data_IF_543409134474
#
_entry.id   IF_543409134474
#
_cell.length_a   1.000
_cell.length_b   1.000
_cell.length_c   1.000
_cell.angle_alpha   90.00
_cell.angle_beta   90.00
_cell.angle_gamma   90.00
#
_symmetry.space_group_name_H-M   'P 1'
#
loop_
_entity.id
_entity.type
_entity.pdbx_description
1 polymer ?
#
# COMPACT_ATOMS: atom_id res chain seq x y z
N UNK A 1 -17.81 -8.58 13.27
CA UNK A 1 -16.40 -8.22 12.68
C UNK A 1 -15.72 -9.23 12.63
N UNK A 2 -14.90 -9.99 13.39
CA UNK A 2 -14.25 -10.96 12.92
C UNK A 2 -13.88 -11.37 11.84
N UNK A 3 -14.97 -12.21 11.13
CA UNK A 3 -14.96 -12.41 9.76
C UNK A 3 -14.47 -11.79 8.33
N UNK A 4 -15.17 -10.68 8.62
CA UNK A 4 -14.68 -9.41 7.80
C UNK A 4 -13.23 -8.25 8.20
N UNK A 5 -13.10 -8.79 9.34
CA UNK A 5 -11.22 -8.48 9.40
C UNK A 5 -10.68 -9.55 8.87
N UNK A 6 -11.14 -10.83 9.18
CA UNK A 6 -10.21 -11.51 8.91
C UNK A 6 -9.76 -11.89 7.05
N UNK A 7 -10.81 -12.06 6.95
CA UNK A 7 -10.96 -12.16 4.98
C UNK A 7 -10.42 -10.86 4.08
N UNK A 8 -10.72 -9.49 5.14
CA UNK A 8 -9.72 -8.09 5.10
C UNK A 8 -8.75 -8.26 5.16
N UNK A 9 -7.75 -9.05 5.84
CA UNK A 9 -6.52 -8.72 6.38
C UNK A 9 -5.68 -9.82 5.56
N UNK A 10 -6.60 -11.08 5.71
CA UNK A 10 -6.18 -12.49 4.90
C UNK A 10 -5.93 -12.15 3.25
N UNK A 11 -6.76 -11.30 2.78
CA UNK A 11 -6.74 -10.87 1.42
C UNK A 11 -5.27 -9.68 0.72
N UNK A 12 -5.05 -8.43 1.98
CA UNK A 12 -4.10 -7.82 1.96
C UNK A 12 -2.19 -8.73 2.06
N UNK A 13 -3.01 -9.97 2.85
CA UNK A 13 -1.26 -10.37 3.04
C UNK A 13 -1.45 -11.36 1.84
N UNK A 14 -2.50 -11.60 0.95
CA UNK A 14 -2.30 -12.31 -0.31
C UNK A 14 -1.82 -11.58 -1.59
N UNK A 15 -1.76 -10.70 -1.53
CA UNK A 15 -1.47 -9.15 -2.51
C UNK A 15 -0.25 -9.09 -1.92
N UNK A 16 0.45 -9.26 -0.78
CA UNK A 16 1.89 -9.36 -0.37
C UNK A 16 2.65 -10.53 -0.58
N UNK A 17 2.14 -11.24 -0.18
CA UNK A 17 3.43 -12.45 -0.24
C UNK A 17 2.88 -13.25 -1.63
N UNK A 18 2.01 -13.16 -2.57
CA UNK A 18 1.85 -13.66 -3.71
C UNK A 18 1.59 -12.97 -4.92
N UNK A 19 0.80 -11.63 -4.64
CA UNK A 19 0.58 -11.19 -5.85
C UNK A 19 1.56 -10.49 -6.24
N UNK A 20 2.09 -9.70 -5.17
CA UNK A 20 3.66 -8.38 -5.20
C UNK A 20 4.69 -9.78 -6.23
N UNK A 21 5.10 -10.89 -5.82
CA UNK A 21 6.35 -11.51 -6.03
C UNK A 21 5.79 -11.97 -7.23
N UNK A 22 4.14 -12.69 -7.69
CA UNK A 22 4.37 -13.12 -8.77
C UNK A 22 4.65 -11.69 -10.10
N UNK A 23 3.93 -10.82 -9.77
CA UNK A 23 4.00 -9.92 -10.65
C UNK A 23 5.48 -9.66 -11.31
N UNK A 24 6.05 -9.58 -10.24
CA UNK A 24 7.94 -9.40 -10.33
C UNK A 24 8.52 -10.29 -11.28
N UNK A 25 7.61 -11.58 -11.05
CA UNK A 25 7.83 -13.00 -11.71
C UNK A 25 7.96 -13.08 -13.53
N UNK A 26 6.45 -12.97 -13.51
CA UNK A 26 5.83 -12.08 -14.64
C UNK A 26 6.24 -11.33 -15.78
N UNK A 27 6.65 -10.71 -14.87
CA UNK A 27 7.44 -9.08 -15.43
C UNK A 27 8.48 -9.18 -16.28
N UNK A 28 9.71 -10.16 -15.91
CA UNK A 28 10.53 -11.43 -16.44
C UNK A 28 9.96 -11.61 -17.63
N UNK A 29 8.79 -12.08 -18.12
CA UNK A 29 8.59 -12.98 -19.21
C UNK A 29 8.54 -12.24 -20.50
N UNK A 30 7.54 -10.79 -19.69
CA UNK A 30 7.07 -9.48 -20.48
C UNK A 30 7.84 -8.74 -21.29
N UNK A 31 9.30 -8.99 -20.69
CA UNK A 31 10.16 -8.26 -21.56
C UNK A 31 10.35 -6.37 -20.20
N UNK A 32 9.88 -6.32 -19.68
CA UNK A 32 9.79 -5.20 -18.88
C UNK A 32 9.88 -5.37 -17.24
N UNK A 33 11.35 -5.49 -16.51
CA UNK A 33 11.23 -5.72 -15.63
C UNK A 33 11.10 -5.24 -14.11
N UNK A 34 9.88 -5.41 -13.61
CA UNK A 34 9.50 -4.95 -12.38
C UNK A 34 10.57 -5.11 -11.01
N UNK A 35 11.13 -4.17 -10.43
CA UNK A 35 11.29 -4.15 -9.30
C UNK A 35 10.37 -3.96 -8.18
N UNK A 36 10.56 -4.43 -6.63
CA UNK A 36 10.07 -4.16 -5.15
C UNK A 36 10.86 -2.97 -5.00
N UNK A 37 11.05 -2.02 -5.50
CA UNK A 37 12.08 -0.73 -4.99
C UNK A 37 11.38 0.55 -4.59
N UNK A 38 10.46 0.29 -4.31
CA UNK A 38 9.82 2.01 -3.34
C UNK A 38 11.09 3.01 -3.76
N UNK A 39 10.67 3.85 -5.02
CA UNK A 39 11.88 5.17 -5.61
C UNK A 39 11.43 5.89 -4.55
N UNK A 40 10.64 6.38 -3.71
CA UNK A 40 10.18 7.27 -2.69
C UNK A 40 10.21 6.46 -1.55
N UNK A 41 11.15 6.81 -0.46
CA UNK A 41 11.14 6.50 0.94
C UNK A 41 9.80 6.94 1.41
N UNK A 42 8.56 7.72 1.12
CA UNK A 42 7.56 7.83 1.59
C UNK A 42 6.29 6.55 1.31
N UNK A 43 6.86 5.74 0.52
CA UNK A 43 5.72 4.61 0.02
C UNK A 43 5.98 3.82 0.80
N UNK A 44 7.18 3.21 1.52
CA UNK A 44 7.68 2.35 2.40
C UNK A 44 7.03 2.61 3.57
N UNK A 45 7.74 4.10 3.88
CA UNK A 45 6.83 4.25 5.50
C UNK A 45 5.11 4.16 5.37
N UNK A 46 4.59 5.15 4.47
CA UNK A 46 3.37 4.87 4.26
C UNK A 46 2.46 3.28 4.30
N UNK A 47 3.00 2.34 3.73
CA UNK A 47 3.00 1.37 3.75
C UNK A 47 2.97 0.72 5.11
N UNK A 48 4.18 0.94 5.86
CA UNK A 48 4.34 0.11 7.51
C UNK A 48 3.46 1.26 8.31
N UNK A 49 3.09 2.01 7.74
CA UNK A 49 2.67 3.11 8.99
C UNK A 49 0.98 2.80 9.14
N UNK A 50 0.94 2.38 7.54
CA UNK A 50 -1.03 1.78 7.80
C UNK A 50 -0.75 0.37 7.81
N UNK A 51 0.35 -0.57 8.00
CA UNK A 51 0.11 -2.01 8.87
C UNK A 51 0.22 -1.72 9.96
N UNK A 52 0.81 -1.07 10.54
CA UNK A 52 1.00 -0.17 12.14
C UNK A 52 -0.46 -0.22 12.81
N UNK A 53 -1.51 0.94 11.46
CA UNK A 53 -2.49 1.63 12.16
C UNK A 53 -3.30 0.18 12.59
N UNK A 54 -3.40 -0.18 11.31
CA UNK A 54 -4.62 -1.11 11.31
C UNK A 54 -4.31 -2.75 12.46
N UNK A 55 -2.97 -2.97 12.85
CA UNK A 55 -2.39 -3.60 13.97
C UNK A 55 -3.27 -3.42 14.96
N UNK A 56 -2.89 -2.23 15.25
CA UNK A 56 -3.32 -1.61 16.57
C UNK A 56 -4.54 -1.73 16.91
N UNK A 57 -5.56 -1.20 15.55
CA UNK A 57 -6.74 -0.88 15.89
C UNK A 57 -7.66 -2.39 15.60
N UNK A 58 -6.95 -3.68 15.14
CA UNK A 58 -7.13 -4.73 15.32
C UNK A 58 -7.02 -5.72 16.35
N UNK A 59 -6.15 -5.35 17.68
CA UNK A 59 -5.70 -6.06 18.52
C UNK A 59 -6.86 -6.21 19.51
N UNK A 60 -7.53 -5.51 19.98
CA UNK A 60 -7.97 -5.18 20.87
C UNK A 60 -9.56 -5.70 20.50
N UNK A 61 -9.94 -6.11 19.41
CA UNK A 61 -10.82 -7.58 19.41
C UNK A 61 -12.24 -6.80 18.74
N UNK A 62 -12.57 -5.41 18.40
CA UNK A 62 -13.69 -4.58 19.20
C UNK A 62 -13.62 -3.69 18.14
N UNK A 63 -13.90 -3.42 16.64
CA UNK A 63 -13.67 -2.27 16.12
C UNK A 63 -14.99 -1.25 16.35
N UNK A 64 -14.97 -0.17 16.66
CA UNK A 64 -15.86 1.05 16.51
C UNK A 64 -15.75 1.66 15.23
N UNK A 65 -17.27 2.51 15.05
CA UNK A 65 -17.29 3.45 14.00
C UNK A 65 -16.44 4.44 14.09
N UNK A 66 -16.29 4.91 15.36
CA UNK A 66 -15.20 5.93 15.49
C UNK A 66 -13.75 5.30 14.99
N UNK A 67 -13.10 4.38 15.13
CA UNK A 67 -11.97 3.64 14.38
C UNK A 67 -11.99 3.47 13.13
N UNK A 68 -13.20 3.35 12.41
CA UNK A 68 -13.01 3.55 11.03
C UNK A 68 -12.76 4.61 10.30
N UNK A 69 -13.58 5.51 11.23
CA UNK A 69 -13.35 6.95 10.66
C UNK A 69 -11.84 7.96 10.57
N UNK A 70 -11.35 7.26 11.64
CA UNK A 70 -9.82 7.46 11.80
C UNK A 70 -9.00 6.39 10.92
N UNK A 71 -9.22 5.34 10.47
CA UNK A 71 -8.89 4.86 9.26
C UNK A 71 -8.87 5.63 7.92
N UNK A 72 -10.51 5.55 7.68
CA UNK A 72 -10.47 6.60 6.67
C UNK A 72 -9.91 7.95 6.63
N UNK A 73 -10.01 8.46 7.48
CA UNK A 73 -9.12 9.79 7.76
C UNK A 73 -7.70 9.53 7.10
N UNK A 74 -6.66 8.53 7.73
CA UNK A 74 -5.65 8.11 7.67
C UNK A 74 -5.20 7.78 6.18
N UNK A 75 -6.04 7.04 5.48
CA UNK A 75 -6.51 6.79 3.76
C UNK A 75 -6.57 8.15 3.24
N UNK A 76 -6.82 9.26 3.74
CA UNK A 76 -7.31 10.23 3.08
C UNK A 76 -6.11 11.53 3.38
N UNK A 77 -5.34 11.45 4.09
CA UNK A 77 -4.37 12.03 4.17
C UNK A 77 -3.29 11.56 3.63
N UNK A 78 -2.99 10.37 3.49
CA UNK A 78 -2.07 9.40 2.58
C UNK A 78 -2.27 9.82 0.88
N UNK A 79 -4.01 9.61 0.88
CA UNK A 79 -4.13 10.01 -0.52
C UNK A 79 -3.90 11.46 -1.07
N UNK A 80 -3.89 12.31 0.01
CA UNK A 80 -3.10 13.83 -0.29
C UNK A 80 -1.82 14.04 -0.66
N UNK A 81 -1.20 13.08 0.42
CA UNK A 81 0.43 13.52 0.50
C UNK A 81 1.31 12.98 -0.63
N UNK A 82 0.30 11.32 -0.89
CA UNK A 82 0.61 10.70 -2.63
C UNK A 82 0.34 11.93 -3.82
N UNK A 83 -0.47 12.82 -3.54
CA UNK A 83 -0.81 13.51 -4.65
C UNK A 83 -0.15 14.47 -5.17
N UNK A 84 0.53 15.07 -4.07
CA UNK A 84 1.44 15.98 -3.54
C UNK A 84 3.17 15.41 -3.90
N UNK A 85 3.49 14.26 -3.31
CA UNK A 85 4.45 13.44 -3.29
C UNK A 85 4.81 13.01 -4.31
N UNK A 86 4.60 12.53 -5.28
CA UNK A 86 4.16 12.34 -6.87
C UNK A 86 4.94 13.51 -7.63
N UNK A 87 6.25 14.08 -8.13
CA UNK A 87 6.87 15.03 -8.99
C UNK A 87 6.66 14.10 -9.93
N UNK A 88 5.87 15.24 -11.11
CA UNK A 88 5.74 14.53 -12.68
C UNK A 88 7.26 14.28 -13.18
N UNK A 89 8.02 13.67 -12.52
CA UNK A 89 10.05 13.41 -12.38
C UNK A 89 9.88 12.05 -13.78
N UNK A 90 8.69 11.30 -13.51
CA UNK A 90 8.96 10.21 -14.49
C UNK A 90 8.74 10.45 -16.10
N UNK A 91 7.91 11.39 -16.45
CA UNK A 91 7.69 12.35 -17.30
C UNK A 91 8.72 13.18 -17.96
N UNK A 92 9.44 13.27 -16.98
CA UNK A 92 10.97 13.97 -17.74
C UNK A 92 12.10 13.26 -18.51
N UNK A 93 12.43 12.09 -17.65
CA UNK A 93 12.80 10.51 -17.61
C UNK A 93 12.49 9.74 -19.00
N UNK A 94 11.57 9.81 -19.47
CA UNK A 94 11.15 9.44 -20.82
C UNK A 94 10.69 9.91 -21.78
N UNK A 95 11.42 11.39 -21.69
CA UNK A 95 11.30 12.44 -22.75
C UNK A 95 13.32 13.50 -22.38
N UNK A 96 14.09 12.51 -22.29
CA UNK A 96 15.52 12.76 -22.68
C UNK A 96 15.45 12.99 -24.57
N UNK A 97 16.23 14.50 -24.81
CA UNK A 97 16.71 13.74 -26.15
C UNK A 97 17.60 12.82 -26.07
#
# INVERSE_FOLDING_TARGET
MSLVMSITVGATIQVALLTAPVLVLVSFFLGHPINLVFVNPLELIAVAAVAFSVNAIAEDGETTWFEGLLLVGVYVLLGIAFFFATPGGEAALLTGP
#
